data_IF_589341500287
#
_entry.id   IF_589341500287
#
_cell.length_a   1.000
_cell.length_b   1.000
_cell.length_c   1.000
_cell.angle_alpha   90.00
_cell.angle_beta   90.00
_cell.angle_gamma   90.00
#
_symmetry.space_group_name_H-M   'P 1'
#
loop_
_entity.id
_entity.type
_entity.pdbx_description
1 polymer ?
#
# COMPACT_ATOMS: atom_id res chain seq x y z
N UNK A 1 52.93 -9.33 46.68
CA UNK A 1 51.98 -8.06 46.85
C UNK A 1 51.70 -7.82 45.53
N UNK A 2 50.19 -8.24 45.91
CA UNK A 2 49.18 -8.03 44.44
C UNK A 2 48.28 -6.56 44.45
N UNK A 3 48.27 -5.78 43.60
CA UNK A 3 47.99 -4.36 43.71
C UNK A 3 46.03 -4.30 43.37
N UNK A 4 45.11 -4.60 44.40
CA UNK A 4 43.68 -4.55 44.62
C UNK A 4 43.28 -3.08 43.80
N UNK A 5 43.71 -3.15 42.20
CA UNK A 5 43.12 -1.42 41.83
C UNK A 5 41.41 -1.52 42.49
N UNK A 6 41.23 -0.73 43.53
CA UNK A 6 39.55 -0.50 43.45
C UNK A 6 39.48 0.93 42.97
N UNK A 7 38.60 0.28 42.33
CA UNK A 7 37.46 1.12 40.91
C UNK A 7 36.99 2.30 41.98
N UNK A 8 37.50 3.69 42.02
CA UNK A 8 36.78 4.60 42.47
C UNK A 8 35.17 4.66 42.55
N UNK A 9 34.24 5.35 43.38
CA UNK A 9 33.26 5.24 43.55
C UNK A 9 32.34 6.39 42.62
N UNK A 10 33.44 6.85 41.99
CA UNK A 10 32.65 7.95 41.06
C UNK A 10 32.63 7.09 39.51
N UNK A 11 33.54 6.39 39.17
CA UNK A 11 33.83 5.53 38.15
C UNK A 11 32.53 4.10 37.99
N UNK A 12 32.36 3.92 39.49
CA UNK A 12 31.31 2.71 39.41
C UNK A 12 30.00 3.22 39.06
N UNK A 13 29.40 4.28 39.68
CA UNK A 13 27.92 5.45 39.41
C UNK A 13 28.56 5.64 38.05
N UNK A 14 29.67 6.03 37.10
CA UNK A 14 29.00 5.95 35.70
C UNK A 14 28.66 5.16 34.91
N UNK A 15 29.60 4.30 35.01
CA UNK A 15 29.35 2.28 34.93
C UNK A 15 28.13 1.91 34.73
N UNK A 16 27.93 2.03 36.34
CA UNK A 16 26.19 1.69 36.18
C UNK A 16 25.20 2.76 35.79
N UNK A 17 25.03 3.73 35.58
CA UNK A 17 24.35 4.75 34.80
C UNK A 17 24.10 4.00 33.64
N UNK A 18 25.94 4.13 32.32
CA UNK A 18 25.64 3.92 31.06
C UNK A 18 25.11 2.22 31.28
N UNK A 19 25.35 1.81 31.62
CA UNK A 19 24.62 -0.13 31.95
C UNK A 19 23.11 0.29 31.46
N UNK A 20 22.62 0.81 33.10
CA UNK A 20 21.25 1.38 32.89
C UNK A 20 20.65 1.97 31.72
N UNK A 21 21.17 2.74 31.29
CA UNK A 21 20.91 3.75 29.85
C UNK A 21 20.90 2.49 28.79
N UNK A 22 22.18 1.84 28.29
CA UNK A 22 22.33 1.07 27.47
C UNK A 22 20.84 -0.50 27.48
N UNK A 23 20.77 -0.36 28.84
CA UNK A 23 19.92 -1.72 28.75
C UNK A 23 18.37 -1.31 28.16
N UNK A 24 18.01 0.16 29.10
CA UNK A 24 16.97 0.98 28.73
C UNK A 24 16.70 1.05 27.03
N UNK A 25 17.94 1.49 26.49
CA UNK A 25 17.54 1.68 25.36
C UNK A 25 17.26 0.39 24.28
N UNK A 26 17.85 -0.48 25.08
CA UNK A 26 17.91 -1.88 24.12
C UNK A 26 16.48 -2.60 24.34
N UNK A 27 16.00 -2.22 25.86
CA UNK A 27 14.27 -2.41 25.91
C UNK A 27 13.48 -1.63 25.18
N UNK A 28 13.59 -0.65 24.99
CA UNK A 28 12.78 0.46 23.62
C UNK A 28 13.06 0.50 22.36
N UNK A 29 13.91 -0.19 21.82
CA UNK A 29 14.40 -0.59 20.66
C UNK A 29 13.38 -2.30 20.46
N UNK A 30 13.58 -3.38 21.40
CA UNK A 30 12.59 -4.32 21.32
C UNK A 30 11.23 -4.45 21.50
N UNK A 31 11.09 -3.29 22.20
CA UNK A 31 9.18 -2.82 22.66
C UNK A 31 8.96 -3.34 21.18
N UNK A 32 7.54 -4.51 21.36
CA UNK A 32 6.70 -4.53 20.05
C UNK A 32 6.32 -3.09 20.04
N UNK A 33 5.62 -2.94 18.65
CA UNK A 33 4.80 -1.49 18.51
C UNK A 33 3.54 -1.51 19.06
N UNK A 34 2.64 -0.74 19.46
CA UNK A 34 2.16 -1.00 20.73
C UNK A 34 0.59 -1.86 19.57
N UNK A 35 0.10 -2.59 20.47
CA UNK A 35 -1.08 -3.52 19.35
C UNK A 35 -1.80 -2.87 19.16
N UNK A 36 -2.09 -1.42 19.00
CA UNK A 36 -3.19 -0.45 18.42
C UNK A 36 -2.55 0.14 16.88
N UNK A 37 -1.19 -0.34 16.56
CA UNK A 37 -0.73 0.34 15.57
C UNK A 37 -0.45 -0.81 14.33
N UNK A 38 -0.65 -1.96 15.02
CA UNK A 38 -0.58 -3.31 14.35
C UNK A 38 -1.62 -3.92 13.73
N UNK A 39 -2.81 -3.43 14.73
CA UNK A 39 -4.33 -3.84 14.31
C UNK A 39 -4.88 -3.75 13.51
N UNK A 40 -5.09 -4.71 12.46
CA UNK A 40 -6.01 -4.63 11.42
C UNK A 40 -7.91 -5.08 11.69
N UNK A 41 -8.24 -3.77 11.28
CA UNK A 41 -9.88 -3.71 11.56
C UNK A 41 -10.25 -3.95 10.28
N UNK A 42 -11.53 -4.92 10.24
CA UNK A 42 -12.29 -5.08 8.76
C UNK A 42 -13.94 -5.86 9.49
N UNK A 43 -14.77 -4.89 8.61
CA UNK A 43 -16.41 -5.40 8.86
C UNK A 43 -17.19 -3.99 8.80
N UNK A 44 -18.11 -4.19 9.30
CA UNK A 44 -19.48 -3.60 8.70
C UNK A 44 -18.64 -1.94 9.93
N UNK A 45 -18.88 -0.67 9.15
CA UNK A 45 -19.26 0.39 9.85
C UNK A 45 -17.59 0.79 10.31
N UNK A 46 -16.13 0.80 9.67
CA UNK A 46 -15.29 0.18 9.92
C UNK A 46 -14.26 1.38 8.79
N UNK A 47 -14.41 0.78 7.30
CA UNK A 47 -14.28 1.72 6.23
C UNK A 47 -14.79 1.38 5.10
N UNK A 48 -16.46 2.43 5.63
CA UNK A 48 -16.98 2.39 4.05
C UNK A 48 -17.13 3.69 3.71
N UNK A 49 -17.30 3.61 2.35
CA UNK A 49 -17.63 4.95 1.60
C UNK A 49 -18.15 4.65 0.44
N UNK A 50 -18.86 6.26 0.24
CA UNK A 50 -19.82 5.87 -0.92
C UNK A 50 -18.99 6.63 -2.09
N UNK A 51 -19.23 5.44 -3.32
CA UNK A 51 -18.68 6.40 -4.62
C UNK A 51 -19.51 6.70 -5.69
N UNK A 52 -19.28 7.25 -6.56
CA UNK A 52 -20.25 7.91 -8.11
C UNK A 52 -21.40 6.66 -7.88
N UNK A 53 -21.06 5.31 -8.20
CA UNK A 53 -21.03 3.90 -8.76
C UNK A 53 -21.73 3.29 -7.78
N UNK A 54 -21.53 3.08 -6.42
CA UNK A 54 -22.22 3.04 -5.35
C UNK A 54 -20.73 2.28 -4.22
N UNK A 55 -21.72 2.20 -2.56
CA UNK A 55 -21.08 1.70 -1.99
C UNK A 55 -19.59 0.87 -1.72
N UNK A 56 -18.99 1.37 -1.23
CA UNK A 56 -17.39 0.58 -1.02
C UNK A 56 -16.68 0.24 0.40
N UNK A 57 -16.42 -1.10 0.70
CA UNK A 57 -16.17 -1.41 2.01
C UNK A 57 -14.51 -2.00 1.79
N UNK A 58 -13.43 -1.11 2.48
CA UNK A 58 -11.86 -1.21 2.62
C UNK A 58 -11.84 -1.76 3.76
N UNK A 59 -10.93 -1.80 4.75
CA UNK A 59 -10.04 -2.37 5.74
C UNK A 59 -9.11 -0.81 6.62
N UNK A 60 -9.37 -0.79 7.74
CA UNK A 60 -8.45 -0.45 8.55
C UNK A 60 -7.07 -0.83 8.90
N UNK A 61 -6.14 -0.24 8.64
CA UNK A 61 -4.28 -0.94 9.13
C UNK A 61 -3.74 0.26 9.46
N UNK A 62 -3.48 -0.07 10.71
CA UNK A 62 -2.53 1.08 11.28
C UNK A 62 -2.76 2.50 10.87
N UNK A 63 -4.26 2.78 11.22
CA UNK A 63 -4.67 4.09 10.98
C UNK A 63 -4.61 4.42 9.47
N UNK A 64 -4.92 3.52 8.62
CA UNK A 64 -4.73 4.21 7.16
C UNK A 64 -5.98 3.28 6.98
N UNK A 65 -7.29 4.07 6.10
CA UNK A 65 -7.85 3.53 4.88
C UNK A 65 -7.31 2.80 3.89
N UNK A 66 -7.56 2.07 3.60
CA UNK A 66 -6.81 1.34 2.68
C UNK A 66 -8.81 0.64 2.12
N UNK A 67 -8.59 1.00 0.38
CA UNK A 67 -9.48 0.41 -0.58
C UNK A 67 -8.60 0.09 -1.72
N UNK A 68 -9.23 -1.77 -1.95
CA UNK A 68 -8.38 -2.09 -3.07
C UNK A 68 -8.83 -2.56 -4.22
N UNK A 69 -9.13 -2.22 -4.77
CA UNK A 69 -10.03 -2.64 -6.47
C UNK A 69 -11.26 -2.32 -6.63
N UNK A 70 -11.03 -1.10 -6.19
CA UNK A 70 -12.33 -0.59 -6.59
C UNK A 70 -12.41 0.17 -8.36
N UNK A 71 -13.64 -0.63 -8.90
CA UNK A 71 -13.68 -0.39 -10.45
C UNK A 71 -13.73 1.02 -10.69
N UNK A 72 -13.07 1.80 -11.62
CA UNK A 72 -13.13 3.04 -12.23
C UNK A 72 -13.59 3.03 -13.46
N UNK A 73 -13.92 1.81 -14.21
CA UNK A 73 -14.32 1.21 -15.82
C UNK A 73 -14.93 -0.01 -15.72
N UNK A 74 -15.95 -0.41 -16.64
CA UNK A 74 -16.47 -1.17 -16.87
C UNK A 74 -15.31 -2.64 -17.65
N UNK A 75 -16.27 -3.77 -17.33
CA UNK A 75 -15.11 -5.19 -18.05
C UNK A 75 -14.89 -4.59 -19.18
N UNK A 76 -13.23 -4.26 -19.79
CA UNK A 76 -12.73 -4.05 -21.07
C UNK A 76 -12.60 -5.83 -21.82
N UNK A 77 -12.73 -6.99 -21.59
CA UNK A 77 -13.11 -7.98 -22.24
C UNK A 77 -14.21 -8.11 -23.42
N UNK A 78 -13.86 -9.74 -23.64
CA UNK A 78 -14.99 -9.72 -24.91
C UNK A 78 -15.51 -9.08 -26.15
N UNK A 79 -16.85 -8.79 -26.28
CA UNK A 79 -17.27 -7.66 -26.93
C UNK A 79 -16.92 -6.16 -26.86
N UNK A 80 -16.27 -5.93 -25.19
CA UNK A 80 -15.83 -4.63 -25.36
C UNK A 80 -14.13 -4.51 -25.89
N UNK A 81 -13.57 -5.57 -25.79
CA UNK A 81 -12.09 -5.54 -26.66
C UNK A 81 -11.74 -4.08 -27.38
N UNK A 82 -10.98 -3.79 -27.17
CA UNK A 82 -10.28 -2.57 -28.22
C UNK A 82 -11.36 -1.40 -28.12
N UNK A 83 -12.74 -1.66 -27.36
CA UNK A 83 -13.39 -0.50 -27.73
C UNK A 83 -13.00 0.62 -26.55
N UNK A 84 -13.55 1.44 -26.81
CA UNK A 84 -13.38 2.95 -25.41
C UNK A 84 -13.99 2.37 -24.53
N UNK A 85 -13.06 2.42 -23.06
CA UNK A 85 -13.29 2.44 -21.81
C UNK A 85 -15.30 2.78 -21.44
N UNK A 86 -16.03 2.20 -20.81
CA UNK A 86 -16.76 2.60 -20.43
C UNK A 86 -16.84 2.86 -18.86
N UNK A 87 -17.87 3.74 -18.12
CA UNK A 87 -18.18 3.31 -16.46
C UNK A 87 -18.56 2.30 -16.18
N UNK A 88 -18.13 2.08 -15.22
CA UNK A 88 -18.53 1.16 -14.55
C UNK A 88 -20.35 1.14 -14.15
N UNK A 89 -20.91 -0.28 -14.16
CA UNK A 89 -21.78 -0.16 -13.84
C UNK A 89 -22.09 -0.18 -12.28
N UNK A 90 -23.23 0.83 -12.04
CA UNK A 90 -24.27 1.06 -10.40
C UNK A 90 -24.01 -0.36 -9.75
N UNK A 91 -23.83 -0.22 -8.66
CA UNK A 91 -24.27 -1.05 -7.91
C UNK A 91 -25.09 -0.85 -6.20
N UNK A 92 -25.87 -1.22 -5.43
CA UNK A 92 -26.54 -0.99 -4.68
C UNK A 92 -26.40 -1.73 -3.49
N UNK A 93 -25.35 -3.41 -2.92
CA UNK A 93 -24.54 -3.51 -2.29
C UNK A 93 -23.12 -3.20 -1.96
N UNK A 94 -22.92 -3.11 -0.58
CA UNK A 94 -21.68 -2.63 -0.61
C UNK A 94 -20.71 -3.51 -1.27
N UNK A 95 -19.63 -2.99 -1.76
CA UNK A 95 -19.15 -4.39 -2.41
C UNK A 95 -17.15 -4.12 -1.58
N UNK A 96 -17.19 -5.18 -1.55
CA UNK A 96 -15.93 -5.78 -0.94
C UNK A 96 -14.56 -5.13 -1.58
N UNK A 97 -13.71 -4.01 -0.94
CA UNK A 97 -12.63 -3.59 -1.42
C UNK A 97 -11.22 -3.74 -0.58
N UNK A 98 -11.42 -4.65 -0.49
CA UNK A 98 -10.38 -5.60 0.08
C UNK A 98 -8.87 -6.29 -0.27
N UNK A 99 -9.21 -6.80 -1.26
CA UNK A 99 -8.02 -7.17 -2.68
C UNK A 99 -7.94 -6.73 -4.01
N UNK A 100 -6.52 -6.66 -4.35
CA UNK A 100 -6.66 -6.21 -4.83
C UNK A 100 -7.40 -6.52 -6.53
N UNK A 101 -7.53 -5.60 -7.56
CA UNK A 101 -8.24 -5.98 -9.30
C UNK A 101 -7.02 -7.14 -9.61
N UNK A 102 -7.11 -7.06 -10.70
CA UNK A 102 -6.47 -7.74 -11.68
C UNK A 102 -6.02 -6.83 -12.90
N UNK A 103 -4.50 -7.37 -12.75
CA UNK A 103 -3.73 -6.01 -13.95
C UNK A 103 -4.08 -6.81 -15.12
N UNK A 104 -3.64 -5.41 -16.08
CA UNK A 104 -3.57 -6.31 -17.45
C UNK A 104 -3.06 -6.96 -17.72
N UNK A 105 -3.73 -7.97 -18.98
CA UNK A 105 -2.81 -8.79 -20.04
C UNK A 105 -1.51 -8.60 -20.35
N UNK A 106 -0.52 -8.94 -19.92
CA UNK A 106 0.93 -8.63 -20.45
C UNK A 106 2.06 -9.84 -20.49
N UNK A 107 2.97 -9.54 -21.21
CA UNK A 107 4.41 -10.63 -21.05
C UNK A 107 4.83 -10.86 -19.88
N UNK A 108 5.19 -12.47 -19.37
CA UNK A 108 6.04 -12.40 -18.02
C UNK A 108 7.12 -12.20 -18.78
N UNK A 109 8.08 -11.33 -17.86
CA UNK A 109 9.43 -10.99 -18.44
C UNK A 109 9.86 -11.30 -17.01
N UNK A 110 11.45 -12.35 -17.51
CA UNK A 110 11.98 -12.74 -15.94
C UNK A 110 12.78 -12.13 -15.86
N UNK A 111 12.30 -11.20 -14.26
CA UNK A 111 13.00 -10.16 -13.95
C UNK A 111 13.68 -10.82 -13.06
N UNK A 112 15.09 -10.70 -13.18
CA UNK A 112 16.58 -11.57 -11.66
C UNK A 112 16.61 -10.44 -11.34
N UNK A 113 16.75 -10.50 -9.71
CA UNK A 113 16.62 -9.85 -8.65
C UNK A 113 18.50 -9.54 -8.80
N UNK A 114 19.01 -9.93 -9.72
CA UNK A 114 20.71 -9.29 -9.65
C UNK A 114 20.73 -8.34 -10.61
N UNK A 115 19.39 -8.35 -10.96
CA UNK A 115 19.90 -6.88 -12.20
C UNK A 115 19.20 -5.56 -11.94
N UNK A 116 18.86 -5.42 -10.74
CA UNK A 116 17.92 -4.60 -10.27
C UNK A 116 18.36 -4.40 -8.97
N UNK A 117 18.30 -2.97 -8.38
CA UNK A 117 18.43 -2.39 -7.02
C UNK A 117 17.17 -3.03 -5.56
N UNK A 118 17.86 -3.09 -4.35
CA UNK A 118 16.94 -3.32 -3.42
C UNK A 118 15.40 -2.57 -3.66
N UNK A 119 15.03 -1.49 -4.72
CA UNK A 119 13.75 -1.03 -4.50
C UNK A 119 12.54 -2.01 -5.16
N UNK A 120 13.46 -3.16 -5.99
CA UNK A 120 12.97 -3.74 -7.19
C UNK A 120 12.65 -5.38 -7.08
N UNK A 121 12.62 -5.80 -5.93
CA UNK A 121 13.25 -7.44 -5.41
C UNK A 121 11.31 -7.56 -5.54
N UNK A 122 10.72 -7.72 -4.89
CA UNK A 122 8.89 -7.91 -5.25
C UNK A 122 8.20 -7.29 -6.27
N UNK A 123 8.18 -8.11 -7.37
CA UNK A 123 7.27 -8.19 -8.52
C UNK A 123 5.76 -8.56 -8.36
N UNK A 124 4.99 -7.97 -7.53
CA UNK A 124 3.56 -8.31 -7.66
C UNK A 124 3.18 -8.27 -8.79
N UNK A 125 2.86 -9.52 -9.36
CA UNK A 125 2.00 -9.72 -10.78
C UNK A 125 0.54 -10.81 -10.25
N UNK A 126 0.11 -10.49 -9.79
CA UNK A 126 -1.60 -10.84 -9.46
C UNK A 126 -2.05 -11.46 -11.07
N UNK A 127 -3.34 -11.45 -10.23
CA UNK A 127 -4.39 -12.34 -11.18
C UNK A 127 -4.36 -11.07 -12.50
N UNK A 128 -4.04 -11.59 -13.90
CA UNK A 128 -4.18 -10.81 -15.03
C UNK A 128 -5.49 -11.47 -15.76
N UNK A 129 -5.71 -10.09 -16.32
CA UNK A 129 -7.49 -10.29 -17.09
C UNK A 129 -7.57 -8.76 -17.58
N UNK A 130 -8.69 -9.02 -18.20
CA UNK A 130 -9.10 -7.68 -19.27
C UNK A 130 -10.27 -7.22 -18.42
N UNK A 131 -10.83 -7.11 -17.40
CA UNK A 131 -11.74 -6.42 -16.05
C UNK A 131 -10.52 -5.81 -15.20
N UNK A 132 -9.47 -4.92 -16.07
CA UNK A 132 -8.26 -4.33 -15.15
C UNK A 132 -8.62 -2.60 -14.98
N UNK A 133 -9.86 -2.11 -15.24
CA UNK A 133 -9.92 -0.94 -14.69
C UNK A 133 -10.31 -0.76 -13.09
N UNK A 134 -9.18 -0.84 -12.22
CA UNK A 134 -9.35 -0.81 -11.20
C UNK A 134 -8.62 0.07 -10.40
N UNK A 135 -8.78 0.46 -9.42
CA UNK A 135 -7.61 1.72 -8.70
C UNK A 135 -7.40 0.99 -7.56
N UNK A 136 -6.61 1.25 -6.30
CA UNK A 136 -6.54 1.31 -4.61
C UNK A 136 -6.37 2.92 -4.33
N UNK A 137 -6.54 2.94 -3.04
CA UNK A 137 -6.96 3.90 -2.60
C UNK A 137 -6.42 4.28 -0.98
N UNK A 138 -5.48 4.85 -0.42
CA UNK A 138 -5.21 5.22 1.18
C UNK A 138 -5.34 6.49 1.24
N UNK A 139 -5.98 6.48 2.82
CA UNK A 139 -6.35 7.68 3.15
C UNK A 139 -5.95 7.67 4.75
N UNK A 140 -5.48 8.89 5.51
CA UNK A 140 -5.28 9.07 7.04
C UNK A 140 -6.83 9.25 7.51
N UNK A 141 -8.26 9.57 6.33
CA UNK A 141 -9.34 9.82 7.17
C UNK A 141 -9.90 9.54 5.99
N UNK A 142 -11.69 9.28 6.68
CA UNK A 142 -12.96 9.21 6.08
C UNK A 142 -13.59 9.97 6.80
N UNK A 143 -14.37 11.18 5.77
CA UNK A 143 -15.47 12.01 6.35
C UNK A 143 -15.25 12.67 7.56
N UNK A 144 -14.00 13.17 7.95
CA UNK A 144 -13.15 13.95 8.57
C UNK A 144 -13.69 15.51 8.55
N UNK A 145 -14.06 16.12 7.45
CA UNK A 145 -14.07 17.35 7.10
C UNK A 145 -13.22 17.88 6.24
N UNK A 146 -11.78 17.43 6.57
CA UNK A 146 -10.71 17.64 5.65
C UNK A 146 -11.06 17.56 3.86
N UNK A 147 -10.40 18.60 3.40
CA UNK A 147 -9.59 18.57 1.90
C UNK A 147 -8.39 18.34 1.57
N UNK A 148 -7.97 16.22 1.59
CA UNK A 148 -6.62 16.38 1.42
C UNK A 148 -6.43 16.15 0.11
N UNK A 149 -4.79 17.00 -0.30
CA UNK A 149 -4.57 16.37 -1.94
C UNK A 149 -4.57 14.97 -2.17
N UNK A 150 -4.91 15.21 -3.42
CA UNK A 150 -5.25 13.52 -3.71
C UNK A 150 -3.99 13.44 -5.10
N UNK A 151 -3.01 12.25 -4.77
CA UNK A 151 -2.01 11.87 -5.81
C UNK A 151 -2.63 10.94 -6.64
N UNK A 152 -2.42 11.13 -7.31
CA UNK A 152 -2.54 9.59 -8.40
C UNK A 152 -1.58 9.08 -8.99
N UNK A 153 -1.29 7.61 -8.82
CA UNK A 153 -0.02 7.36 -9.45
C UNK A 153 -0.31 6.37 -10.22
N UNK A 154 0.46 6.93 -11.65
CA UNK A 154 0.31 5.86 -12.60
C UNK A 154 1.95 5.30 -13.11
N UNK A 155 1.55 4.05 -13.21
CA UNK A 155 3.07 3.25 -12.88
C UNK A 155 3.60 3.37 -14.31
N UNK A 156 4.75 3.01 -14.31
CA UNK A 156 6.31 2.77 -15.11
C UNK A 156 5.34 1.57 -16.17
N UNK A 157 6.63 1.22 -17.22
CA UNK A 157 6.45 -0.17 -17.91
C UNK A 157 6.26 0.42 -19.36
N UNK A 158 6.79 1.41 -20.04
CA UNK A 158 6.59 1.77 -21.85
C UNK A 158 4.87 1.31 -22.31
N UNK A 159 4.14 1.33 -21.37
CA UNK A 159 2.30 1.35 -21.81
C UNK A 159 2.19 -0.55 -22.08
N UNK A 160 3.29 -1.16 -21.94
CA UNK A 160 3.48 -2.46 -22.54
C UNK A 160 3.25 -3.81 -21.26
N UNK A 161 3.91 -2.92 -19.84
CA UNK A 161 4.12 -3.70 -18.76
C UNK A 161 3.60 -3.06 -17.62
N UNK A 162 3.77 -3.29 -16.42
CA UNK A 162 3.27 -2.74 -14.96
C UNK A 162 2.16 -3.28 -14.43
N UNK A 163 1.85 -2.71 -13.30
CA UNK A 163 0.32 -2.19 -12.33
C UNK A 163 0.58 -1.23 -11.07
N UNK A 164 -0.29 -1.14 -11.11
CA UNK A 164 -0.12 -0.60 -9.80
C UNK A 164 0.02 -0.84 -8.49
N UNK A 165 0.50 -1.85 -8.33
CA UNK A 165 1.04 -2.72 -6.85
C UNK A 165 2.52 -4.00 -7.07
N UNK A 166 3.13 -3.62 -8.48
CA UNK A 166 4.02 -4.07 -8.94
C UNK A 166 5.39 -4.36 -7.90
N UNK A 167 5.37 -2.91 -7.03
CA UNK A 167 6.35 -2.90 -6.10
C UNK A 167 5.87 -1.98 -4.94
N UNK A 168 6.88 -2.86 -3.62
CA UNK A 168 6.03 -2.27 -2.52
C UNK A 168 6.65 -1.11 -2.44
N UNK A 169 7.14 0.29 -2.81
CA UNK A 169 6.94 1.53 -3.43
C UNK A 169 5.51 2.22 -3.72
N UNK A 170 4.59 1.53 -4.15
CA UNK A 170 3.74 1.74 -4.43
C UNK A 170 2.46 1.70 -3.50
N UNK A 171 2.77 0.94 -2.25
CA UNK A 171 2.00 0.99 -1.21
C UNK A 171 2.05 1.93 -1.05
N UNK A 172 0.60 3.03 -0.94
CA UNK A 172 0.08 4.15 -0.74
C UNK A 172 -0.08 4.29 0.55
N UNK A 173 0.51 3.74 2.00
CA UNK A 173 0.36 2.97 3.13
C UNK A 173 1.08 4.83 4.03
N UNK A 174 2.32 4.67 3.28
CA UNK A 174 3.37 5.39 4.23
C UNK A 174 3.15 7.42 3.71
N UNK A 175 2.83 7.24 2.58
CA UNK A 175 2.71 8.39 1.95
C UNK A 175 1.69 8.87 1.91
N UNK A 176 0.37 8.44 2.21
CA UNK A 176 -0.80 9.14 2.99
C UNK A 176 -0.55 9.49 4.45
N UNK A 177 0.22 8.49 4.92
CA UNK A 177 0.30 8.54 6.55
C UNK A 177 1.35 9.90 6.71
N UNK A 178 1.71 10.03 6.16
CA UNK A 178 3.14 11.39 6.42
C UNK A 178 2.83 12.68 5.77
N UNK A 179 2.46 11.94 4.12
CA UNK A 179 1.73 13.05 3.93
C UNK A 179 0.53 14.07 4.00
N UNK A 180 -0.16 13.56 5.17
CA UNK A 180 -1.77 13.60 5.30
C UNK A 180 -2.57 13.73 3.68
N UNK A 181 -2.27 13.02 3.03
CA UNK A 181 -3.05 12.87 1.27
C UNK A 181 -4.16 11.96 1.26
N UNK A 182 -4.28 11.77 0.18
CA UNK A 182 -4.93 10.18 -0.62
C UNK A 182 -4.45 9.78 -1.85
N UNK A 183 -3.61 8.51 -1.47
CA UNK A 183 -3.00 8.20 -2.19
C UNK A 183 -3.68 7.32 -3.17
N UNK A 184 -3.55 7.36 -4.64
CA UNK A 184 -4.20 6.41 -5.53
C UNK A 184 -3.55 5.95 -6.50
N UNK A 185 -3.31 4.30 -6.57
CA UNK A 185 -2.52 3.69 -7.37
C UNK A 185 -3.55 2.84 -8.52
N UNK A 186 -3.28 3.37 -9.82
CA UNK A 186 -4.27 2.72 -10.76
C UNK A 186 -3.87 2.00 -11.89
N UNK A 187 -4.41 0.59 -12.10
CA UNK A 187 -4.03 -0.12 -13.03
C UNK A 187 -4.96 0.56 -14.32
N UNK A 188 -4.42 0.41 -15.46
CA UNK A 188 -5.22 0.96 -17.00
C UNK A 188 -4.22 -0.75 -17.88
N UNK A 189 -4.77 -0.52 -18.85
CA UNK A 189 -4.82 -1.30 -20.08
C UNK A 189 -3.37 -1.22 -20.49
N UNK A 190 -2.77 -2.36 -21.16
CA UNK A 190 -1.59 -1.90 -21.76
C UNK A 190 -1.67 -2.62 -23.39
N UNK A 191 0.01 -2.65 -23.49
CA UNK A 191 -0.06 -3.11 -24.65
C UNK A 191 -1.51 -2.96 -25.97
N UNK A 192 -1.40 -3.64 -27.31
CA UNK A 192 -2.70 -3.42 -27.99
C UNK A 192 -3.83 -3.45 -27.23
N UNK A 193 -4.00 -3.92 -26.09
CA UNK A 193 -6.01 -3.69 -25.58
C UNK A 193 -5.73 -2.10 -24.92
N UNK A 194 -4.88 -1.29 -24.78
CA UNK A 194 -4.91 -0.32 -24.53
C UNK A 194 -4.44 1.42 -25.11
N UNK A 195 -3.45 1.07 -26.00
CA UNK A 195 -2.25 1.79 -26.85
C UNK A 195 -2.56 1.24 -28.26
N UNK A 196 -3.41 0.34 -28.95
CA UNK A 196 -3.40 0.36 -29.98
C UNK A 196 -4.54 1.22 -30.93
N UNK A 197 -3.82 2.27 -32.20
CA UNK A 197 -4.79 2.97 -32.81
C UNK A 197 -5.63 2.26 -33.85
#
# INVERSE_FOLDING_TARGET
MNPSSSISRRTQVLVTAICLLAAAYAQAKNRPPAASEQQLFIGEGIAEADTEYGPVRGFLLRNIYSFRGIPYGDDTGGKNRFMPPQPPHAWQEIRPAVAFGASSPQPFYDRRPESYSMFVDHWNYDLMGEDCLRLNIWTPGLADGKRRPVLVWLHGGGFTQGNGIEQDSYDGENIARYGDIVFCSVNHRLGALGFSD
#
